data_IF_074244698171
#
_entry.id   IF_074244698171
#
_cell.length_a   1.000
_cell.length_b   1.000
_cell.length_c   1.000
_cell.angle_alpha   90.00
_cell.angle_beta   90.00
_cell.angle_gamma   90.00
#
_symmetry.space_group_name_H-M   'P 1'
#
loop_
_entity.id
_entity.type
_entity.pdbx_description
1 polymer ?
#
# COMPACT_ATOMS: atom_id res chain seq x y z
N UNK A 1 -4.93 -10.60 21.61
CA UNK A 1 -5.99 -10.76 21.06
C UNK A 1 -5.04 -11.50 19.91
N UNK A 2 -5.51 -12.27 19.19
CA UNK A 2 -4.53 -12.90 18.06
C UNK A 2 -4.90 -12.14 16.55
N UNK A 3 -4.04 -11.74 15.79
CA UNK A 3 -4.19 -10.62 14.65
C UNK A 3 -3.61 -11.20 13.69
N UNK A 4 -4.77 -11.94 12.37
CA UNK A 4 -3.98 -12.13 11.18
C UNK A 4 -4.20 -11.07 10.33
N UNK A 5 -2.82 -11.30 9.25
CA UNK A 5 -2.76 -10.35 7.99
C UNK A 5 -2.91 -11.73 7.00
N UNK A 6 -3.41 -11.06 5.66
CA UNK A 6 -3.35 -12.07 4.63
C UNK A 6 -2.23 -11.61 3.81
N UNK A 7 -1.88 -12.27 2.63
CA UNK A 7 -1.19 -12.41 1.59
C UNK A 7 -1.26 -11.50 0.66
N UNK A 8 -2.54 -10.77 0.53
CA UNK A 8 -2.18 -10.19 -0.63
C UNK A 8 -1.59 -8.79 -1.77
N UNK A 9 -1.50 -7.96 -0.08
CA UNK A 9 -0.87 -6.76 -0.23
C UNK A 9 1.01 -7.46 -0.85
N UNK A 10 1.58 -8.06 0.09
CA UNK A 10 2.74 -8.66 -0.04
C UNK A 10 3.27 -9.53 -1.23
N UNK A 11 1.75 -9.87 -1.74
CA UNK A 11 2.00 -10.97 -2.83
C UNK A 11 2.21 -9.78 -4.28
N UNK A 12 1.50 -8.83 -3.91
CA UNK A 12 1.17 -7.82 -4.93
C UNK A 12 2.32 -6.70 -5.52
N UNK A 13 2.69 -6.32 -4.11
CA UNK A 13 3.90 -5.57 -4.06
C UNK A 13 4.93 -5.55 -3.45
N UNK A 14 6.16 -5.35 -4.21
CA UNK A 14 7.46 -5.43 -3.57
C UNK A 14 7.51 -4.48 -2.73
N UNK A 15 7.27 -3.37 -3.29
CA UNK A 15 8.07 -1.85 -2.39
C UNK A 15 6.16 -0.81 -2.27
N UNK A 16 6.16 -0.86 -1.41
CA UNK A 16 4.98 0.80 -1.37
C UNK A 16 4.42 1.07 -0.25
N UNK A 17 4.21 1.49 0.07
CA UNK A 17 3.43 2.54 0.58
C UNK A 17 2.16 1.79 2.06
N UNK A 18 1.58 0.80 0.96
CA UNK A 18 0.18 0.00 1.79
C UNK A 18 0.97 -1.16 2.38
N UNK A 19 2.18 -1.86 1.55
CA UNK A 19 3.11 -2.78 2.48
C UNK A 19 3.86 -2.29 3.54
N UNK A 20 4.51 -1.15 3.77
CA UNK A 20 4.62 -0.44 4.56
C UNK A 20 3.94 -0.31 5.70
N UNK A 21 2.78 0.62 5.98
CA UNK A 21 1.48 0.32 6.59
C UNK A 21 1.09 -0.52 7.34
N UNK A 22 1.10 -2.18 6.63
CA UNK A 22 0.82 -3.50 7.07
C UNK A 22 2.11 -3.73 8.01
N UNK A 23 3.74 -3.58 7.75
CA UNK A 23 4.74 -3.78 8.33
C UNK A 23 4.59 -2.89 9.46
N UNK A 24 4.49 -1.49 9.47
CA UNK A 24 4.44 -1.03 11.07
C UNK A 24 3.58 -1.15 11.83
N UNK A 25 2.15 -0.99 11.32
CA UNK A 25 1.10 -1.86 12.03
C UNK A 25 1.11 -3.04 13.00
N UNK A 26 1.83 -4.02 11.99
CA UNK A 26 1.81 -5.31 12.44
C UNK A 26 2.91 -5.33 13.95
N UNK A 27 4.00 -4.60 13.18
CA UNK A 27 5.06 -4.28 14.24
C UNK A 27 4.81 -3.66 15.74
N UNK A 28 3.35 -2.79 15.62
CA UNK A 28 3.43 -1.43 16.24
C UNK A 28 2.40 -2.44 17.36
N UNK A 29 1.70 -3.88 16.72
CA UNK A 29 0.64 -4.19 17.51
C UNK A 29 1.07 -5.29 18.42
N UNK A 30 2.42 -5.69 17.87
CA UNK A 30 3.18 -7.02 18.74
C UNK A 30 3.71 -6.36 19.79
N UNK A 31 4.91 -4.84 19.30
CA UNK A 31 5.11 -4.41 20.82
C UNK A 31 4.04 -3.48 21.60
N UNK A 32 2.74 -3.77 21.65
CA UNK A 32 1.62 -3.60 22.33
C UNK A 32 1.10 -4.95 23.02
N UNK A 33 2.09 -6.41 22.77
CA UNK A 33 1.77 -7.33 23.44
C UNK A 33 0.58 -8.39 22.95
N UNK A 34 -0.06 -7.40 21.33
CA UNK A 34 -0.48 -8.45 20.43
C UNK A 34 0.13 -9.60 19.96
N UNK A 35 -0.71 -10.94 19.74
CA UNK A 35 -0.19 -11.83 19.19
C UNK A 35 -0.48 -11.72 17.13
N UNK A 36 0.53 -11.86 17.04
CA UNK A 36 0.38 -11.38 15.20
C UNK A 36 0.99 -11.93 14.49
N UNK A 37 -0.17 -12.30 13.55
CA UNK A 37 0.83 -13.26 12.10
C UNK A 37 0.30 -13.13 10.77
N UNK A 38 1.44 -13.24 9.92
CA UNK A 38 1.09 -12.55 8.82
C UNK A 38 1.37 -13.73 7.83
N UNK A 39 0.82 -13.82 7.03
CA UNK A 39 0.05 -14.92 6.25
C UNK A 39 0.51 -14.95 5.07
N UNK A 40 1.86 -14.55 4.83
CA UNK A 40 2.36 -13.75 3.70
C UNK A 40 2.44 -14.31 2.19
N UNK A 41 2.69 -16.11 2.01
CA UNK A 41 2.79 -17.16 1.60
C UNK A 41 4.30 -17.17 0.86
N UNK A 42 4.64 -17.34 -0.45
CA UNK A 42 5.55 -16.57 -1.38
C UNK A 42 5.23 -15.14 -1.79
N UNK A 43 6.18 -14.61 -1.34
CA UNK A 43 5.65 -13.19 -1.65
C UNK A 43 7.37 -12.51 -1.73
N UNK A 44 7.43 -11.43 -2.61
CA UNK A 44 8.19 -10.51 -3.22
C UNK A 44 8.74 -9.27 -2.59
N UNK A 45 7.61 -9.20 -1.28
CA UNK A 45 7.78 -7.91 -0.39
C UNK A 45 9.15 -8.23 0.27
N UNK A 46 10.02 -6.38 0.25
CA UNK A 46 10.72 -6.10 1.12
C UNK A 46 10.76 -5.60 2.46
N UNK A 47 9.53 -5.20 2.93
CA UNK A 47 9.01 -5.15 4.69
C UNK A 47 9.05 -6.18 5.29
N UNK A 48 8.23 -7.14 4.87
CA UNK A 48 8.01 -8.56 4.93
C UNK A 48 9.36 -9.19 6.09
N UNK A 49 10.89 -8.94 5.50
CA UNK A 49 12.07 -9.62 6.39
C UNK A 49 12.14 -8.75 7.36
N UNK A 50 11.95 -7.76 7.64
CA UNK A 50 12.04 -6.78 8.35
C UNK A 50 11.49 -6.73 9.81
N UNK A 51 10.54 -7.99 9.91
CA UNK A 51 9.75 -8.44 10.44
C UNK A 51 10.05 -9.01 11.58
N UNK A 52 10.16 -9.22 13.03
CA UNK A 52 10.46 -10.41 14.02
C UNK A 52 10.05 -12.13 13.60
N UNK A 53 11.46 -12.61 13.19
CA UNK A 53 11.19 -14.07 13.55
C UNK A 53 9.78 -14.45 14.27
N UNK A 54 8.97 -15.62 13.23
CA UNK A 54 8.05 -16.00 13.87
C UNK A 54 7.02 -15.90 13.70
N UNK A 55 7.07 -14.31 13.53
CA UNK A 55 5.45 -14.09 12.82
C UNK A 55 5.06 -14.00 11.58
N UNK A 56 6.08 -14.82 10.83
CA UNK A 56 5.68 -14.61 8.87
C UNK A 56 5.39 -16.01 8.63
N UNK A 57 4.63 -16.52 8.49
CA UNK A 57 4.15 -17.29 7.80
C UNK A 57 4.43 -17.35 6.15
N UNK A 58 5.31 -17.86 5.64
CA UNK A 58 5.92 -17.48 4.21
C UNK A 58 7.28 -17.38 4.11
N UNK A 59 7.72 -17.17 2.85
CA UNK A 59 9.38 -17.29 2.43
C UNK A 59 9.17 -16.23 0.82
N UNK A 60 10.34 -15.05 1.02
CA UNK A 60 10.61 -14.06 -0.41
C UNK A 60 11.47 -14.97 -1.03
N UNK A 61 10.29 -14.74 -2.60
CA UNK A 61 10.94 -15.43 -3.51
C UNK A 61 11.76 -14.03 -4.22
N UNK A 62 13.19 -14.04 -4.78
CA UNK A 62 13.83 -13.09 -5.15
C UNK A 62 13.51 -12.93 -6.48
N UNK A 63 12.94 -14.10 -7.40
CA UNK A 63 12.65 -14.37 -8.82
C UNK A 63 11.36 -14.77 -9.00
N UNK A 64 10.57 -13.69 -8.73
CA UNK A 64 9.29 -14.02 -8.90
C UNK A 64 9.03 -14.42 -10.02
N UNK A 65 8.20 -14.78 -10.77
CA UNK A 65 7.81 -15.22 -12.28
C UNK A 65 6.48 -14.56 -12.46
N UNK A 66 6.64 -13.43 -13.14
CA UNK A 66 5.87 -12.33 -13.17
C UNK A 66 4.21 -13.53 -14.18
N UNK A 67 4.65 -13.92 -15.01
CA UNK A 67 3.37 -14.46 -15.82
C UNK A 67 2.73 -15.62 -14.75
N UNK A 68 3.34 -16.18 -13.74
CA UNK A 68 2.48 -17.01 -12.39
C UNK A 68 2.38 -16.47 -11.65
N UNK A 69 2.57 -15.06 -11.79
CA UNK A 69 1.31 -14.09 -10.85
C UNK A 69 -0.10 -14.68 -9.68
N UNK A 70 -1.00 -14.78 -11.01
CA UNK A 70 -2.34 -15.21 -10.78
C UNK A 70 -2.03 -17.03 -9.88
N UNK A 71 -1.09 -17.89 -10.37
CA UNK A 71 -1.49 -18.88 -9.84
C UNK A 71 -0.69 -19.17 -8.39
N UNK A 72 0.59 -18.04 -8.69
CA UNK A 72 1.11 -18.01 -6.64
C UNK A 72 0.21 -17.01 -6.05
N UNK A 73 -0.72 -16.28 -6.51
CA UNK A 73 -1.85 -15.73 -5.60
C UNK A 73 -2.81 -16.61 -5.37
N UNK A 74 -3.51 -17.36 -6.00
CA UNK A 74 -4.43 -18.61 -5.87
C UNK A 74 -3.89 -19.48 -4.61
N UNK A 75 -2.49 -19.90 -4.88
CA UNK A 75 -2.11 -21.14 -4.06
C UNK A 75 -1.42 -20.44 -2.61
N UNK A 76 -1.08 -19.12 -2.50
CA UNK A 76 -0.77 -18.50 -1.12
C UNK A 76 -2.42 -17.96 -0.62
N UNK A 77 -3.34 -18.18 -1.45
CA UNK A 77 -4.61 -17.62 -0.78
C UNK A 77 -4.83 -18.98 0.13
N UNK A 78 -5.18 -20.65 -0.71
CA UNK A 78 -5.83 -21.64 -0.27
C UNK A 78 -4.79 -21.95 0.92
N UNK A 79 -3.57 -21.77 1.18
CA UNK A 79 -2.58 -22.26 2.38
C UNK A 79 -2.92 -21.18 3.15
N UNK A 80 -2.75 -19.92 3.13
CA UNK A 80 -3.06 -18.92 3.92
C UNK A 80 -4.42 -19.20 4.71
N UNK A 81 -5.37 -19.10 3.88
CA UNK A 81 -6.59 -19.72 4.81
C UNK A 81 -6.76 -20.98 5.23
N UNK A 82 -6.18 -21.79 5.18
CA UNK A 82 -5.95 -23.27 6.24
C UNK A 82 -4.97 -22.81 7.20
N UNK A 83 -3.71 -22.11 7.03
CA UNK A 83 -2.86 -21.67 8.43
C UNK A 83 -3.57 -20.74 9.07
N UNK A 84 -4.61 -20.03 8.98
CA UNK A 84 -5.57 -19.10 9.73
C UNK A 84 -6.70 -19.50 10.29
N UNK A 85 -7.30 -20.95 9.42
CA UNK A 85 -7.97 -21.74 10.35
C UNK A 85 -7.34 -22.82 11.38
N UNK A 86 -6.27 -22.81 11.14
CA UNK A 86 -5.56 -23.57 12.28
C UNK A 86 -5.13 -22.90 13.44
N UNK A 87 -4.51 -21.83 12.98
CA UNK A 87 -4.05 -20.50 14.32
C UNK A 87 -5.20 -19.69 14.70
N UNK A 88 -6.50 -19.96 14.10
CA UNK A 88 -7.79 -19.41 14.66
C UNK A 88 -8.03 -18.01 15.17
N UNK A 89 -7.55 -17.18 14.70
CA UNK A 89 -7.30 -15.68 14.95
C UNK A 89 -8.80 -15.03 15.65
N UNK A 90 -8.63 -13.92 15.93
CA UNK A 90 -9.62 -13.31 16.59
C UNK A 90 -10.14 -12.20 15.59
N UNK A 91 -8.96 -11.61 14.86
CA UNK A 91 -9.64 -10.69 13.97
C UNK A 91 -8.38 -11.24 12.76
N UNK A 92 -9.44 -11.05 11.61
CA UNK A 92 -8.57 -11.21 10.15
C UNK A 92 -8.61 -9.71 9.63
N UNK A 93 -7.07 -9.21 9.24
CA UNK A 93 -6.84 -7.63 8.76
C UNK A 93 -7.07 -8.13 7.03
N UNK A 94 -7.68 -8.06 6.12
CA UNK A 94 -7.62 -7.73 4.70
C UNK A 94 -6.64 -7.02 4.45
N UNK A 95 -5.07 -7.11 3.90
CA UNK A 95 -4.35 -6.38 3.47
C UNK A 95 -4.38 -5.86 2.01
N UNK A 96 -5.26 -6.32 1.27
CA UNK A 96 -5.45 -5.91 0.16
C UNK A 96 -6.86 -6.32 -0.46
N UNK A 97 -7.31 -5.59 -1.72
CA UNK A 97 -8.58 -5.95 -2.25
C UNK A 97 -8.44 -7.54 -2.95
N UNK A 98 -9.66 -8.47 -3.19
CA UNK A 98 -9.20 -9.75 -3.97
C UNK A 98 -10.95 -10.19 -3.86
N UNK A 99 -11.56 -10.89 -5.22
CA UNK A 99 -12.51 -11.47 -5.47
C UNK A 99 -12.71 -13.13 -4.83
N UNK A 100 -11.23 -12.94 -4.23
CA UNK A 100 -11.18 -14.49 -3.24
C UNK A 100 -12.26 -14.83 -2.37
N UNK A 101 -13.05 -15.94 -2.47
CA UNK A 101 -13.84 -15.71 -1.34
C UNK A 101 -13.00 -16.97 -0.02
N UNK A 102 -13.22 -16.24 1.38
CA UNK A 102 -12.58 -16.64 2.56
C UNK A 102 -13.14 -17.79 2.93
N UNK A 103 -12.64 -18.66 3.46
CA UNK A 103 -13.17 -19.95 4.06
C UNK A 103 -13.92 -19.12 5.50
N UNK A 104 -15.41 -19.62 5.80
CA UNK A 104 -15.92 -19.49 6.97
C UNK A 104 -14.75 -19.25 8.22
N UNK A 105 -15.30 -18.32 9.04
CA UNK A 105 -14.17 -17.85 10.12
C UNK A 105 -15.18 -16.92 11.27
N UNK A 106 -15.08 -17.40 12.67
CA UNK A 106 -15.46 -16.66 13.63
C UNK A 106 -14.61 -15.60 14.01
N UNK A 107 -13.69 -15.57 13.36
CA UNK A 107 -12.91 -13.76 13.41
C UNK A 107 -13.53 -12.94 12.51
N UNK A 108 -13.26 -11.31 13.44
CA UNK A 108 -13.74 -10.43 12.84
C UNK A 108 -12.93 -9.66 11.67
N UNK A 109 -13.69 -9.61 10.66
CA UNK A 109 -12.64 -9.38 9.41
C UNK A 109 -12.74 -7.75 9.05
N UNK A 110 -11.81 -7.18 9.09
CA UNK A 110 -11.33 -5.57 8.71
C UNK A 110 -10.45 -5.75 7.57
N UNK A 111 -10.95 -4.51 6.99
CA UNK A 111 -10.94 -4.24 5.17
C UNK A 111 -9.90 -2.58 5.89
N UNK A 112 -8.84 -2.20 5.42
CA UNK A 112 -8.77 -0.66 5.43
C UNK A 112 -8.63 -0.61 3.47
N UNK A 113 -9.11 0.91 3.44
CA UNK A 113 -9.77 1.46 1.86
C UNK A 113 -8.48 2.44 2.34
N UNK A 114 -7.75 2.95 0.97
CA UNK A 114 -6.86 3.81 1.57
C UNK A 114 -7.32 4.96 0.53
N UNK A 115 -7.64 4.40 -0.61
CA UNK A 115 -8.16 5.55 -1.51
C UNK A 115 -9.47 5.18 -2.34
N UNK A 116 -9.72 5.63 -3.64
CA UNK A 116 -11.38 5.88 -4.16
C UNK A 116 -10.99 6.14 -5.72
N UNK A 117 -9.36 6.25 -5.74
CA UNK A 117 -8.85 7.07 -6.96
C UNK A 117 -9.29 5.70 -8.22
N UNK A 118 -9.71 5.28 -8.51
CA UNK A 118 -9.78 4.05 -9.37
C UNK A 118 -11.42 4.21 -9.55
N UNK A 119 -12.30 4.53 -8.67
CA UNK A 119 -13.97 4.82 -9.14
C UNK A 119 -13.96 6.39 -9.18
N UNK A 120 -13.13 7.04 -8.85
CA UNK A 120 -13.37 8.50 -9.07
C UNK A 120 -13.02 8.91 -10.86
N UNK A 121 -11.84 8.08 -10.96
CA UNK A 121 -11.11 8.58 -11.93
C UNK A 121 -10.46 6.84 -13.09
N UNK A 122 -12.07 6.44 -13.57
CA UNK A 122 -11.93 4.87 -14.08
C UNK A 122 -11.29 5.59 -15.16
N UNK A 123 -11.20 6.68 -15.99
CA UNK A 123 -10.60 6.31 -17.34
C UNK A 123 -8.93 6.77 -17.27
N UNK A 124 -8.33 6.52 -16.08
CA UNK A 124 -6.84 6.66 -16.01
C UNK A 124 -6.25 5.39 -15.67
N UNK A 125 -6.81 4.34 -15.85
CA UNK A 125 -6.65 3.13 -15.66
C UNK A 125 -7.19 2.09 -17.09
N UNK A 126 -6.59 0.81 -17.02
CA UNK A 126 -7.09 0.14 -18.09
C UNK A 126 -8.38 -0.46 -17.91
N UNK A 127 -8.83 -0.42 -19.11
CA UNK A 127 -10.35 -1.30 -19.18
C UNK A 127 -10.14 -2.85 -18.50
N UNK A 128 -8.84 -3.68 -17.93
CA UNK A 128 -8.66 -4.79 -17.74
C UNK A 128 -8.45 -4.59 -16.06
N UNK A 129 -8.43 -3.50 -15.61
CA UNK A 129 -8.50 -3.34 -14.43
C UNK A 129 -9.60 -3.57 -13.08
N UNK A 130 -9.42 -4.94 -12.44
CA UNK A 130 -10.61 -5.38 -11.75
C UNK A 130 -10.45 -4.32 -10.11
N UNK A 131 -9.41 -3.55 -9.84
CA UNK A 131 -9.31 -2.65 -8.59
C UNK A 131 -10.54 -2.65 -7.90
N UNK A 132 -11.68 -1.85 -8.67
CA UNK A 132 -13.04 -1.52 -8.13
C UNK A 132 -13.87 -2.44 -7.98
N UNK A 133 -14.02 -3.69 -8.89
CA UNK A 133 -14.72 -4.98 -8.53
C UNK A 133 -13.87 -5.84 -7.25
N UNK A 134 -12.80 -5.86 -7.07
CA UNK A 134 -12.05 -6.46 -6.19
C UNK A 134 -12.58 -5.83 -4.59
N UNK A 135 -12.00 -4.42 -4.82
CA UNK A 135 -12.69 -3.61 -3.55
C UNK A 135 -13.68 -3.85 -3.16
N UNK A 136 -15.07 -3.55 -4.08
CA UNK A 136 -16.65 -3.89 -3.74
C UNK A 136 -16.76 -5.27 -3.12
N UNK A 137 -15.84 -6.51 -3.73
CA UNK A 137 -15.96 -8.00 -3.18
C UNK A 137 -15.64 -7.97 -2.04
N UNK A 138 -14.36 -7.40 -1.85
CA UNK A 138 -13.68 -7.09 0.26
C UNK A 138 -14.63 -6.04 0.82
N UNK A 139 -15.10 -5.12 0.67
CA UNK A 139 -15.86 -4.64 1.35
C UNK A 139 -16.96 -4.73 1.93
N UNK A 140 -17.99 -5.77 0.54
CA UNK A 140 -19.12 -6.44 1.00
C UNK A 140 -18.93 -7.41 1.69
N UNK A 141 -17.64 -8.24 2.24
CA UNK A 141 -17.65 -9.16 2.78
C UNK A 141 -16.60 -9.22 4.03
N UNK A 142 -16.31 -7.73 4.56
CA UNK A 142 -15.47 -7.56 5.54
C UNK A 142 -16.87 -6.89 6.67
N UNK A 143 -16.68 -7.61 8.29
CA UNK A 143 -17.93 -6.82 9.41
C UNK A 143 -17.39 -5.27 9.28
N UNK A 144 -16.19 -4.50 9.00
CA UNK A 144 -15.90 -3.61 9.33
C UNK A 144 -14.82 -3.09 8.01
N UNK A 145 -14.67 -1.77 8.12
CA UNK A 145 -13.97 -1.05 7.08
C UNK A 145 -13.52 0.37 7.57
N UNK A 146 -11.91 0.32 7.73
CA UNK A 146 -10.92 1.22 8.44
C UNK A 146 -10.43 2.26 7.01
N UNK A 147 -10.93 3.93 7.41
CA UNK A 147 -10.47 4.34 5.98
C UNK A 147 -9.76 5.08 6.60
N UNK A 148 -9.24 5.60 5.75
CA UNK A 148 -7.35 6.67 6.05
C UNK A 148 -8.42 8.01 6.34
N UNK A 149 -9.43 8.23 5.87
CA UNK A 149 -9.70 10.10 5.99
C UNK A 149 -11.26 9.99 5.86
N UNK A 150 -11.43 11.19 5.98
CA UNK A 150 -13.08 11.38 5.99
C UNK A 150 -13.18 11.47 4.72
N UNK A 151 -12.62 11.96 3.70
CA UNK A 151 -12.81 11.75 2.49
C UNK A 151 -13.15 10.48 1.78
N UNK A 152 -12.15 9.72 2.19
CA UNK A 152 -12.21 8.34 1.72
C UNK A 152 -13.58 7.66 2.30
N UNK A 153 -14.06 7.99 3.48
CA UNK A 153 -15.00 7.61 4.55
C UNK A 153 -16.53 8.12 3.42
N UNK A 154 -16.08 9.30 2.62
CA UNK A 154 -17.60 9.99 2.53
C UNK A 154 -17.48 9.22 0.93
N UNK A 155 -16.66 9.22 -0.03
CA UNK A 155 -16.50 8.30 -1.33
C UNK A 155 -17.04 7.12 -1.10
N UNK A 156 -16.26 6.00 0.23
CA UNK A 156 -17.21 4.70 0.28
C UNK A 156 -18.82 5.36 0.40
N UNK A 157 -19.14 5.72 0.85
CA UNK A 157 -20.41 5.25 1.16
C UNK A 157 -21.46 5.89 0.12
N UNK A 158 -20.81 6.65 -0.43
CA UNK A 158 -21.45 7.84 -1.83
C UNK A 158 -21.42 6.65 -2.73
N UNK A 159 -20.43 5.94 -3.27
CA UNK A 159 -19.72 5.39 -4.11
C UNK A 159 -20.51 3.68 -4.05
N UNK A 160 -20.48 3.08 -3.20
CA UNK A 160 -20.38 2.11 -2.44
C UNK A 160 -21.52 1.76 -2.01
N UNK A 161 -22.37 2.85 -1.20
CA UNK A 161 -23.42 2.88 -0.72
C UNK A 161 -23.51 1.80 0.71
N UNK A 162 -22.10 2.12 1.33
CA UNK A 162 -22.07 1.44 2.99
C UNK A 162 -22.38 2.48 4.15
N UNK A 163 -22.62 1.46 5.01
CA UNK A 163 -23.25 2.53 5.95
C UNK A 163 -22.09 3.07 6.50
N UNK A 164 -22.76 4.02 7.22
CA UNK A 164 -21.82 5.23 8.27
C UNK A 164 -21.15 4.00 9.16
N UNK A 165 -22.01 3.50 9.78
CA UNK A 165 -21.86 2.63 11.16
C UNK A 165 -20.76 1.26 11.09
N UNK A 166 -20.69 1.50 9.92
CA UNK A 166 -19.61 0.25 8.76
C UNK A 166 -17.97 0.83 8.37
N UNK A 167 -17.85 2.09 9.33
CA UNK A 167 -16.44 2.94 8.63
C UNK A 167 -16.34 3.84 9.90
N UNK A 168 -14.69 2.97 9.88
CA UNK A 168 -14.13 4.00 10.94
C UNK A 168 -12.53 4.84 10.40
N UNK A 169 -12.95 5.77 10.57
CA UNK A 169 -11.88 7.10 10.05
C UNK A 169 -10.62 6.95 11.12
N UNK A 170 -9.61 5.75 10.37
CA UNK A 170 -7.90 5.91 11.49
C UNK A 170 -6.59 6.89 10.21
N UNK A 171 -6.49 7.27 10.76
CA UNK A 171 -5.28 8.27 9.63
C UNK A 171 -4.16 7.84 9.88
N UNK A 172 -3.56 7.60 8.81
CA UNK A 172 -1.91 7.06 8.77
C UNK A 172 -1.44 7.66 9.79
N UNK A 173 -0.02 6.99 10.86
CA UNK A 173 0.20 7.12 11.49
C UNK A 173 1.89 7.37 11.10
N UNK A 174 2.93 8.21 11.73
CA UNK A 174 4.36 8.23 10.98
C UNK A 174 4.98 8.11 12.42
N UNK A 175 6.10 7.45 11.76
CA UNK A 175 7.29 6.94 12.94
C UNK A 175 8.58 8.73 13.01
N UNK A 176 8.21 8.75 13.69
CA UNK A 176 9.28 9.80 13.77
C UNK A 176 10.76 9.66 14.69
N UNK A 177 10.88 8.48 14.81
CA UNK A 177 12.50 7.82 15.08
C UNK A 177 12.74 7.69 13.83
N UNK A 178 12.71 7.29 12.26
CA UNK A 178 12.74 7.35 11.20
C UNK A 178 14.23 8.69 11.17
N UNK A 179 13.48 9.72 11.77
CA UNK A 179 14.07 11.06 11.18
C UNK A 179 15.29 12.07 12.08
N UNK A 180 15.70 10.63 13.49
CA UNK A 180 16.52 11.31 14.71
C UNK A 180 17.83 11.36 13.99
N UNK A 181 18.32 10.63 13.10
CA UNK A 181 19.53 10.49 12.63
C UNK A 181 19.71 10.79 11.12
N UNK A 182 19.24 11.46 10.55
CA UNK A 182 19.93 12.25 9.70
C UNK A 182 20.36 12.40 10.02
N UNK A 183 21.60 12.98 9.19
CA UNK A 183 22.83 14.19 8.94
C UNK A 183 21.96 15.48 8.52
N UNK A 184 22.36 16.39 9.13
CA UNK A 184 21.72 17.51 9.25
C UNK A 184 22.14 18.16 8.11
N UNK A 185 23.25 17.99 7.02
CA UNK A 185 23.68 18.94 5.90
C UNK A 185 24.28 17.57 4.64
N UNK A 186 22.80 16.98 4.63
CA UNK A 186 23.03 16.39 2.87
C UNK A 186 22.66 17.64 2.38
N UNK A 187 23.61 18.05 1.39
CA UNK A 187 23.32 18.92 0.47
C UNK A 187 23.06 18.00 -0.77
N UNK A 188 21.99 18.10 -1.21
CA UNK A 188 21.71 17.59 -2.19
C UNK A 188 21.21 18.73 -4.09
N UNK A 189 21.57 19.65 -3.55
CA UNK A 189 21.53 20.60 -4.43
C UNK A 189 22.13 21.91 -4.03
N UNK A 190 22.95 22.48 -4.78
CA UNK A 190 23.39 24.12 -4.75
C UNK A 190 21.90 25.18 -4.17
N UNK A 191 21.14 25.05 -5.15
CA UNK A 191 20.14 25.76 -5.64
C UNK A 191 18.78 24.67 -4.79
N UNK A 192 17.96 25.59 -4.10
CA UNK A 192 16.38 25.35 -3.67
C UNK A 192 15.50 24.83 -4.64
N UNK A 193 15.39 23.69 -4.34
CA UNK A 193 14.64 22.48 -5.31
C UNK A 193 13.19 21.95 -4.39
N UNK A 194 12.42 21.83 -5.77
CA UNK A 194 11.16 21.50 -5.98
C UNK A 194 11.49 19.84 -5.75
N UNK A 195 10.73 19.42 -5.02
CA UNK A 195 10.85 18.18 -4.80
C UNK A 195 8.99 17.39 -5.18
N UNK A 196 9.16 16.39 -6.14
CA UNK A 196 8.29 15.08 -6.55
C UNK A 196 9.05 14.07 -5.80
N UNK A 197 7.50 13.59 -5.55
CA UNK A 197 7.93 12.27 -4.99
C UNK A 197 6.66 11.06 -5.17
N UNK A 198 6.99 9.77 -5.97
CA UNK A 198 5.95 9.46 -6.82
C UNK A 198 6.24 8.84 -8.01
N UNK A 199 5.83 7.60 -8.18
CA UNK A 199 5.54 7.02 -9.81
C UNK A 199 5.60 8.17 -10.76
N UNK A 200 6.12 8.27 -11.35
CA UNK A 200 6.14 9.77 -12.88
C UNK A 200 4.81 9.20 -13.84
N UNK A 201 4.26 8.31 -13.66
CA UNK A 201 2.81 7.97 -14.28
C UNK A 201 1.80 8.01 -14.12
N UNK A 202 0.26 7.87 -15.11
CA UNK A 202 -0.51 8.20 -14.59
C UNK A 202 -1.35 9.35 -13.68
N UNK A 203 -2.17 9.26 -12.90
CA UNK A 203 -3.01 9.90 -12.12
C UNK A 203 -1.98 11.10 -10.97
N UNK A 204 -0.63 10.66 -10.93
CA UNK A 204 0.00 11.29 -9.78
C UNK A 204 0.55 12.82 -10.91
N UNK A 205 0.29 12.44 -11.98
CA UNK A 205 0.29 14.18 -13.27
C UNK A 205 1.34 14.83 -13.28
N UNK A 206 2.76 13.54 -13.19
CA UNK A 206 3.78 14.02 -13.40
C UNK A 206 4.30 15.35 -14.07
N UNK A 207 3.54 14.89 -15.60
CA UNK A 207 3.81 15.94 -16.91
C UNK A 207 3.23 17.10 -16.40
N UNK A 208 2.07 17.47 -15.67
CA UNK A 208 1.62 18.54 -15.44
C UNK A 208 2.65 19.33 -14.86
N UNK A 209 3.09 18.77 -13.70
CA UNK A 209 4.00 19.17 -12.64
C UNK A 209 5.09 19.87 -13.43
N UNK A 210 5.69 19.42 -14.82
CA UNK A 210 6.68 19.22 -15.03
C UNK A 210 6.47 20.70 -15.91
N UNK A 211 4.80 21.03 -16.95
CA UNK A 211 4.70 21.83 -17.60
C UNK A 211 4.26 23.05 -16.66
N UNK A 212 3.85 22.69 -15.68
CA UNK A 212 3.94 24.17 -15.06
C UNK A 212 4.99 24.62 -14.18
N UNK A 213 5.89 23.71 -14.02
CA UNK A 213 7.75 24.46 -13.28
C UNK A 213 8.35 25.22 -14.83
N UNK A 214 7.99 24.31 -16.36
CA UNK A 214 8.80 24.63 -17.47
C UNK A 214 7.74 25.98 -17.59
N UNK A 215 6.65 26.18 -17.41
CA UNK A 215 6.03 28.07 -18.04
C UNK A 215 6.28 29.04 -17.12
N UNK A 216 7.64 28.76 -15.83
CA UNK A 216 7.31 29.66 -14.99
C UNK A 216 8.99 30.18 -14.99
N UNK A 217 9.43 31.19 -15.09
CA UNK A 217 10.96 31.82 -15.76
C UNK A 217 11.47 31.82 -13.80
N UNK A 218 10.46 32.08 -13.12
CA UNK A 218 11.40 32.38 -11.97
C UNK A 218 11.34 31.08 -11.03
N UNK A 219 10.62 29.92 -11.14
CA UNK A 219 10.93 28.40 -11.28
C UNK A 219 12.19 27.95 -11.68
N UNK A 220 12.23 28.09 -13.26
CA UNK A 220 13.69 27.63 -14.23
C UNK A 220 14.69 28.04 -13.52
N UNK A 221 14.87 29.79 -13.05
CA UNK A 221 15.91 30.33 -13.10
C UNK A 221 16.67 29.46 -11.15
N UNK A 222 15.28 29.86 -10.57
CA UNK A 222 16.33 30.15 -9.38
C UNK A 222 15.78 28.50 -8.51
N UNK A 223 15.44 27.67 -9.23
CA UNK A 223 15.60 26.44 -8.24
C UNK A 223 15.67 25.15 -9.19
N UNK A 224 16.25 24.22 -8.97
CA UNK A 224 16.32 22.55 -9.37
C UNK A 224 14.67 21.69 -9.09
N UNK A 225 14.81 20.71 -10.00
CA UNK A 225 13.66 19.84 -9.62
C UNK A 225 14.38 18.61 -9.36
N UNK A 226 13.79 18.01 -8.32
CA UNK A 226 13.97 16.58 -8.43
C UNK A 226 12.97 15.63 -7.57
N UNK A 227 13.00 14.79 -8.73
CA UNK A 227 12.29 13.37 -8.59
C UNK A 227 12.49 12.32 -8.10
N UNK A 228 11.66 11.77 -7.20
CA UNK A 228 12.21 10.66 -6.51
C UNK A 228 10.84 9.46 -6.53
N UNK A 229 11.31 8.40 -7.59
CA UNK A 229 10.32 7.53 -7.03
C UNK A 229 10.32 6.77 -8.62
N UNK A 230 9.30 5.61 -9.02
CA UNK A 230 10.03 4.68 -10.26
C UNK A 230 9.14 5.24 -11.63
N UNK A 231 9.78 5.05 -12.56
CA UNK A 231 8.61 4.75 -13.62
C UNK A 231 8.26 3.66 -14.09
N UNK A 232 8.64 2.02 -13.37
CA UNK A 232 8.24 1.11 -13.72
C UNK A 232 8.55 0.08 -12.38
N UNK A 233 8.18 0.49 -10.91
CA UNK A 233 7.84 -0.29 -9.95
C UNK A 233 9.49 -1.40 -9.20
N UNK A 234 10.60 -1.00 -10.40
CA UNK A 234 11.72 -1.93 -10.12
C UNK A 234 12.50 -1.03 -9.26
N UNK A 235 13.01 0.11 -9.26
CA UNK A 235 14.12 0.91 -8.55
C UNK A 235 13.76 2.41 -7.97
N UNK A 236 13.96 2.68 -7.14
CA UNK A 236 14.03 3.93 -6.63
C UNK A 236 15.11 4.72 -7.38
N UNK A 237 14.48 5.78 -8.19
CA UNK A 237 15.62 6.40 -9.23
C UNK A 237 15.38 8.29 -8.51
N UNK A 238 16.70 9.12 -8.23
CA UNK A 238 16.80 9.73 -8.00
C UNK A 238 16.96 10.68 -9.14
N UNK A 239 16.04 11.67 -9.52
CA UNK A 239 16.42 12.32 -10.81
C UNK A 239 16.75 13.68 -10.25
N UNK A 240 17.87 14.10 -10.90
CA UNK A 240 18.10 15.92 -10.68
C UNK A 240 18.11 16.25 -11.75
N UNK A 241 16.96 17.26 -12.52
CA UNK A 241 17.01 17.27 -13.90
C UNK A 241 17.03 19.34 -13.21
N UNK A 242 19.08 19.44 -13.73
CA UNK A 242 19.06 20.97 -14.17
C UNK A 242 19.40 21.02 -15.53
N UNK A 243 18.45 22.39 -15.70
CA UNK A 243 17.83 22.80 -16.86
C UNK A 243 17.27 22.13 -17.98
N UNK A 244 16.04 22.56 -17.85
CA UNK A 244 14.82 22.12 -18.63
C UNK A 244 14.77 23.34 -20.22
N UNK A 245 15.99 22.64 -20.91
CA UNK A 245 15.70 23.12 -22.19
C UNK A 245 14.62 22.84 -22.50
#
# INVERSE_FOLDING_TARGET
MKIAYDHQMFTNQSYGGISRYYKDLAGTLLKQGQDVNIFAGMHRNYYVPLLPKGIVRGFKLNNYPFKSRLAFSRLNHVIGQLQMKQWKPDIIHKTYYSSQTSLKTNAICFATVHDMIHEIYPDMFSNRDNTTQFKQDTISGVDHIISISESTKADLMKIFDIEESKISVIHHGVDFSLFQDIPGNLEISEKPYLLYVGTRGGYKNFNGFLKAVASSSLLMKNFDLIAVGDIDDSDIILVIISNFC
#
